data_IF_381299580457
#
_entry.id   IF_381299580457
#
_cell.length_a   1.000
_cell.length_b   1.000
_cell.length_c   1.000
_cell.angle_alpha   90.00
_cell.angle_beta   90.00
_cell.angle_gamma   90.00
#
_symmetry.space_group_name_H-M   'P 1'
#
loop_
_entity.id
_entity.type
_entity.pdbx_description
1 polymer ?
#
# COMPACT_ATOMS: atom_id res chain seq x y z
N UNK A 1 -17.61 4.68 55.63
CA UNK A 1 -16.88 5.73 55.57
C UNK A 1 -15.85 5.93 55.64
N UNK A 2 -15.25 5.50 54.51
CA UNK A 2 -13.80 6.75 54.14
C UNK A 2 -12.77 6.84 54.93
N UNK A 3 -11.56 6.74 54.95
CA UNK A 3 -10.35 6.74 55.44
C UNK A 3 -9.46 5.61 55.44
N UNK A 4 -8.85 5.93 53.71
CA UNK A 4 -7.80 6.74 53.58
C UNK A 4 -6.65 6.33 54.51
N UNK A 5 -5.57 5.55 53.58
CA UNK A 5 -3.64 5.65 53.29
C UNK A 5 -3.37 4.72 54.43
N UNK A 6 -2.09 4.17 53.29
CA UNK A 6 -0.97 4.21 53.82
C UNK A 6 -0.08 3.10 54.22
N UNK A 7 0.37 2.07 53.66
CA UNK A 7 1.80 1.41 54.01
C UNK A 7 1.82 0.26 52.35
N UNK A 8 2.37 0.59 51.54
CA UNK A 8 3.85 -0.03 51.37
C UNK A 8 3.96 -1.04 50.94
N UNK A 9 4.74 -0.80 49.22
CA UNK A 9 5.44 -2.58 48.99
C UNK A 9 4.47 -3.57 48.19
N UNK A 10 4.47 -3.52 46.81
CA UNK A 10 4.52 -3.76 45.82
C UNK A 10 4.60 -3.48 44.46
N UNK A 11 6.40 -2.82 44.56
CA UNK A 11 6.77 -2.19 43.54
C UNK A 11 7.56 -3.05 42.23
N UNK A 12 6.31 -3.79 41.53
CA UNK A 12 7.59 -4.18 40.44
C UNK A 12 6.66 -2.91 39.25
N UNK A 13 7.45 -1.72 38.61
CA UNK A 13 7.15 -1.25 37.63
C UNK A 13 7.90 -2.48 36.77
N UNK A 14 7.47 -2.83 35.81
CA UNK A 14 7.95 -3.87 35.01
C UNK A 14 8.18 -3.02 33.83
N UNK A 15 9.85 -2.11 34.19
CA UNK A 15 10.22 -1.38 32.75
C UNK A 15 10.15 -2.29 31.79
N UNK A 16 8.98 -2.72 31.05
CA UNK A 16 9.07 -3.20 29.78
C UNK A 16 9.39 -1.89 28.83
N UNK A 17 10.78 -2.43 28.04
CA UNK A 17 11.26 -1.76 27.07
C UNK A 17 10.89 -1.15 26.36
N UNK A 18 10.18 0.17 26.08
CA UNK A 18 9.31 0.11 24.92
C UNK A 18 10.26 0.69 23.79
N UNK A 19 10.44 -1.09 23.24
CA UNK A 19 10.83 -0.66 21.97
C UNK A 19 10.20 0.23 21.04
N UNK A 20 10.62 1.17 21.16
CA UNK A 20 10.33 2.56 19.93
C UNK A 20 10.74 1.77 18.88
N UNK A 21 9.65 1.11 17.79
CA UNK A 21 9.97 1.27 16.24
C UNK A 21 10.62 1.93 15.70
N UNK A 22 12.13 1.81 15.48
CA UNK A 22 12.68 3.01 14.56
C UNK A 22 11.73 3.85 13.66
N UNK A 23 10.89 4.52 13.40
CA UNK A 23 9.95 5.70 12.86
C UNK A 23 9.98 4.89 11.52
N UNK A 24 8.96 3.75 11.50
CA UNK A 24 8.29 2.56 10.20
C UNK A 24 7.80 4.62 9.44
N UNK A 25 8.45 4.71 8.48
CA UNK A 25 7.36 5.74 7.26
C UNK A 25 6.31 5.28 7.44
N UNK A 26 5.47 6.53 7.97
CA UNK A 26 3.87 6.45 7.88
C UNK A 26 3.21 5.81 6.83
N UNK A 27 2.74 4.55 6.87
CA UNK A 27 1.71 3.80 6.12
C UNK A 27 0.56 4.72 5.45
N UNK A 28 0.49 5.09 4.80
CA UNK A 28 -1.00 6.48 4.59
C UNK A 28 -2.15 5.04 3.63
N UNK A 29 -2.94 5.54 4.29
CA UNK A 29 -3.89 4.87 3.44
C UNK A 29 -4.36 6.18 2.07
N UNK A 30 -4.70 5.54 1.38
CA UNK A 30 -5.41 6.16 -0.25
C UNK A 30 -6.72 5.65 -0.62
N UNK A 31 -7.36 6.33 -0.62
CA UNK A 31 -9.20 5.73 -0.72
C UNK A 31 -9.34 6.74 -2.41
N UNK A 32 -10.36 5.97 -3.25
CA UNK A 32 -10.36 6.67 -4.45
C UNK A 32 -12.20 7.10 -4.54
N UNK A 33 -12.30 7.72 -3.49
CA UNK A 33 -13.91 7.91 -3.21
C UNK A 33 -14.95 7.21 -2.53
N UNK A 34 -14.86 5.73 -2.85
CA UNK A 34 -15.10 4.94 -1.92
C UNK A 34 -14.67 4.25 -0.78
N UNK A 35 -14.68 4.52 0.43
CA UNK A 35 -14.10 4.07 1.76
C UNK A 35 -13.79 2.73 1.88
N UNK A 36 -14.68 2.05 1.75
CA UNK A 36 -14.52 0.62 1.23
C UNK A 36 -13.69 -0.15 0.80
N UNK A 37 -12.79 0.47 -0.22
CA UNK A 37 -11.77 0.01 -1.18
C UNK A 37 -10.57 0.93 -0.57
N UNK A 38 -9.49 0.68 0.34
CA UNK A 38 -8.66 1.69 0.39
C UNK A 38 -6.94 0.51 -0.24
N UNK A 39 -6.32 1.36 -0.39
CA UNK A 39 -4.79 1.22 -0.74
C UNK A 39 -4.03 1.48 -0.30
N UNK A 40 -3.42 0.41 1.39
CA UNK A 40 -2.01 0.96 2.23
C UNK A 40 -1.07 1.45 1.32
N UNK A 41 -0.57 2.55 2.08
CA UNK A 41 1.10 3.17 0.95
C UNK A 41 1.92 2.75 1.94
N UNK A 42 3.06 2.09 1.81
CA UNK A 42 4.23 2.01 2.53
C UNK A 42 5.52 2.75 2.39
N UNK A 43 5.69 3.56 3.05
CA UNK A 43 7.23 4.80 2.63
C UNK A 43 6.56 5.36 1.94
N UNK A 44 4.82 6.27 2.37
CA UNK A 44 4.35 7.29 1.34
C UNK A 44 5.26 8.57 1.80
N UNK A 45 5.58 9.65 0.98
CA UNK A 45 6.29 10.73 1.07
C UNK A 45 5.27 11.93 1.18
N UNK A 46 4.39 11.59 -0.01
CA UNK A 46 3.28 12.78 -0.84
C UNK A 46 2.57 12.92 -1.68
N UNK A 47 1.63 13.04 -1.76
CA UNK A 47 0.99 13.55 -3.07
C UNK A 47 0.87 14.68 -3.81
N UNK A 48 1.24 14.74 -5.26
CA UNK A 48 1.60 15.72 -6.11
C UNK A 48 0.82 15.65 -7.33
N UNK A 49 0.52 17.14 -7.71
CA UNK A 49 0.48 17.38 -9.22
C UNK A 49 1.32 17.00 -10.11
N UNK A 50 1.69 16.23 -11.50
CA UNK A 50 2.52 15.73 -12.27
C UNK A 50 2.08 16.05 -13.89
N UNK A 51 2.56 16.61 -14.66
CA UNK A 51 2.47 16.24 -15.72
C UNK A 51 2.64 15.07 -16.56
N UNK A 52 1.99 14.06 -16.37
CA UNK A 52 2.17 12.85 -17.37
C UNK A 52 1.60 12.55 -18.90
N UNK A 53 2.47 12.60 -19.76
CA UNK A 53 1.64 12.63 -21.22
C UNK A 53 1.05 13.64 -21.48
N UNK A 54 1.14 15.19 -21.14
CA UNK A 54 0.87 16.71 -21.40
C UNK A 54 -0.98 16.49 -20.30
N UNK A 55 -1.04 16.05 -19.94
CA UNK A 55 -2.10 15.80 -18.77
C UNK A 55 -1.48 16.44 -17.16
N UNK A 56 -2.03 16.82 -16.78
CA UNK A 56 -2.06 17.32 -15.16
C UNK A 56 -2.63 15.94 -14.45
N UNK A 57 -1.70 15.38 -13.80
CA UNK A 57 -2.44 14.09 -13.23
C UNK A 57 -1.35 13.74 -11.69
N UNK A 58 -2.50 13.70 -10.72
CA UNK A 58 -1.89 13.65 -8.86
C UNK A 58 -1.41 11.83 -9.21
N UNK A 59 -0.21 12.18 -8.44
CA UNK A 59 0.95 10.83 -8.39
C UNK A 59 0.90 11.01 -6.87
N UNK A 60 1.13 9.63 -6.09
CA UNK A 60 1.68 8.98 -5.20
C UNK A 60 2.95 8.88 -4.91
N UNK A 61 3.82 9.59 -4.63
CA UNK A 61 5.25 9.61 -4.27
C UNK A 61 5.46 8.75 -2.92
N UNK A 62 6.44 7.83 -3.15
CA UNK A 62 6.63 6.78 -1.98
C UNK A 62 7.78 6.54 -2.02
N UNK A 63 8.25 5.84 -1.04
CA UNK A 63 9.83 5.05 -1.26
C UNK A 63 9.75 3.99 -1.95
N UNK A 64 10.96 3.96 -2.74
CA UNK A 64 10.99 2.43 -3.37
C UNK A 64 11.38 1.41 -2.31
N UNK A 65 10.38 0.09 -2.54
CA UNK A 65 10.17 -0.78 -2.00
C UNK A 65 11.45 -1.88 -2.07
N UNK A 66 11.67 -2.46 -0.45
CA UNK A 66 12.59 -3.61 -0.66
C UNK A 66 12.36 -4.72 -1.11
N UNK A 67 13.21 -5.85 -1.53
CA UNK A 67 12.73 -6.95 -2.15
C UNK A 67 12.55 -7.81 -0.92
N UNK A 68 11.55 -8.52 -0.87
CA UNK A 68 11.18 -9.28 0.28
C UNK A 68 11.99 -10.97 0.36
N UNK A 69 12.07 -12.08 1.09
CA UNK A 69 12.61 -13.15 1.18
C UNK A 69 12.36 -13.81 -0.45
N UNK A 70 11.41 -13.60 -1.02
CA UNK A 70 11.25 -13.79 -2.33
C UNK A 70 11.90 -13.61 -3.48
N UNK A 71 12.78 -12.59 -3.04
CA UNK A 71 13.22 -11.32 -3.77
C UNK A 71 12.11 -10.93 -5.00
N UNK A 72 10.64 -10.67 -4.27
CA UNK A 72 9.70 -9.80 -5.17
C UNK A 72 9.62 -8.80 -4.69
N UNK A 73 9.19 -7.98 -5.30
CA UNK A 73 8.53 -6.59 -4.31
C UNK A 73 7.06 -6.17 -3.57
N UNK A 74 7.19 -6.00 -3.08
CA UNK A 74 5.41 -5.57 -2.34
C UNK A 74 5.56 -4.25 -2.20
N UNK A 75 4.31 -3.49 -2.80
CA UNK A 75 4.39 -2.31 -3.34
C UNK A 75 3.17 -2.03 -2.43
N UNK A 76 2.45 -2.66 -2.42
CA UNK A 76 1.05 -1.81 -1.23
C UNK A 76 0.33 -3.42 -0.57
N UNK A 77 -0.46 -2.64 0.59
CA UNK A 77 -1.49 -3.76 0.80
C UNK A 77 -3.19 -2.94 0.43
N UNK A 78 -3.47 -3.87 0.14
CA UNK A 78 -4.73 -3.82 -0.20
C UNK A 78 -5.77 -4.30 0.35
N UNK A 79 -7.23 -3.50 0.77
CA UNK A 79 -7.98 -3.68 1.75
C UNK A 79 -9.46 -3.20 1.46
N UNK A 80 -10.57 -3.83 1.38
CA UNK A 80 -11.83 -3.68 1.02
C UNK A 80 -12.78 -4.30 2.43
N UNK A 81 -13.66 -3.70 2.66
CA UNK A 81 -14.66 -4.04 3.66
C UNK A 81 -15.97 -4.25 2.61
N UNK A 82 -16.13 -4.73 1.11
CA UNK A 82 -16.65 -5.31 0.19
C UNK A 82 -17.10 -6.86 0.47
N UNK A 83 -17.99 -7.26 1.01
CA UNK A 83 -18.09 -8.63 1.03
C UNK A 83 -18.15 -9.36 -0.07
N UNK A 84 -18.58 -8.46 -1.04
CA UNK A 84 -19.02 -9.09 -2.49
C UNK A 84 -17.61 -9.54 -3.26
N UNK A 85 -16.73 -8.31 -2.87
CA UNK A 85 -15.41 -8.72 -3.38
C UNK A 85 -14.41 -9.86 -2.98
N UNK A 86 -13.93 -10.29 -3.82
CA UNK A 86 -13.17 -11.84 -3.96
C UNK A 86 -12.15 -11.66 -4.04
N UNK A 87 -11.76 -11.44 -5.40
CA UNK A 87 -10.58 -10.75 -6.10
C UNK A 87 -10.09 -9.82 -6.58
N UNK A 88 -8.59 -9.54 -6.52
CA UNK A 88 -8.40 -8.23 -7.26
C UNK A 88 -7.57 -8.63 -8.42
N UNK A 89 -7.43 -7.72 -9.17
CA UNK A 89 -6.75 -7.81 -10.86
C UNK A 89 -6.16 -6.65 -11.07
N UNK A 90 -4.69 -6.46 -11.44
CA UNK A 90 -3.89 -5.11 -11.34
C UNK A 90 -2.91 -5.17 -13.18
N UNK A 91 -2.75 -4.30 -13.60
CA UNK A 91 -2.26 -4.34 -14.82
C UNK A 91 -1.12 -3.03 -14.25
N UNK A 92 0.40 -3.13 -13.99
CA UNK A 92 1.25 -2.00 -14.77
C UNK A 92 1.49 -1.64 -15.55
N UNK A 93 1.64 -0.25 -15.93
CA UNK A 93 2.26 0.14 -17.25
C UNK A 93 3.05 0.65 -16.94
N UNK A 94 4.10 1.48 -17.77
CA UNK A 94 4.75 2.55 -18.32
C UNK A 94 4.15 3.92 -18.64
N UNK A 95 4.98 5.21 -18.34
CA UNK A 95 4.31 5.83 -19.27
C UNK A 95 4.07 6.24 -20.25
N UNK A 96 4.60 5.45 -21.39
CA UNK A 96 4.36 4.88 -23.01
C UNK A 96 3.07 4.00 -22.86
N UNK A 97 2.49 3.95 -21.83
CA UNK A 97 1.42 2.55 -22.01
C UNK A 97 2.08 0.90 -22.59
N UNK A 98 3.71 1.20 -22.45
CA UNK A 98 4.24 -0.13 -22.52
C UNK A 98 3.94 -1.35 -20.85
N UNK A 99 3.70 -2.29 -21.66
CA UNK A 99 3.33 -3.19 -20.02
C UNK A 99 4.88 -3.50 -19.37
N UNK A 100 4.22 -3.79 -17.95
CA UNK A 100 5.77 -3.28 -16.81
C UNK A 100 5.28 -4.50 -15.76
N UNK A 101 3.94 -5.09 -15.82
CA UNK A 101 3.17 -6.26 -14.73
C UNK A 101 1.87 -6.36 -14.91
N UNK A 102 1.97 -7.44 -13.69
CA UNK A 102 0.44 -7.59 -13.15
C UNK A 102 0.49 -8.36 -12.08
N UNK A 103 -0.81 -8.45 -11.52
CA UNK A 103 -1.09 -9.52 -10.39
C UNK A 103 -2.51 -10.01 -10.72
N UNK A 104 -2.99 -10.97 -10.35
CA UNK A 104 -4.20 -11.30 -10.10
C UNK A 104 -4.24 -12.82 -9.00
N UNK A 105 -5.07 -11.55 -8.07
CA UNK A 105 -5.13 -12.89 -6.90
C UNK A 105 -6.38 -12.38 -6.12
N UNK A 106 -6.01 -13.64 -5.40
CA UNK A 106 -7.69 -13.62 -4.57
C UNK A 106 -7.55 -12.80 -3.01
N UNK A 107 -8.72 -12.22 -2.95
CA UNK A 107 -8.76 -11.41 -1.23
C UNK A 107 -8.70 -12.69 -0.39
N UNK A 108 -7.79 -12.55 1.37
CA UNK A 108 -8.24 -13.10 2.56
C UNK A 108 -8.54 -11.95 3.21
N UNK A 109 -9.94 -12.24 3.57
CA UNK A 109 -10.95 -11.68 4.22
C UNK A 109 -11.07 -10.23 3.90
N UNK A 110 -11.02 -10.01 2.34
CA UNK A 110 -11.24 -8.24 2.11
C UNK A 110 -9.10 -8.01 2.35
N UNK A 111 -8.38 -8.46 2.10
CA UNK A 111 -6.85 -7.88 2.35
C UNK A 111 -5.98 -8.51 1.30
N UNK A 112 -5.32 -8.18 0.40
CA UNK A 112 -3.83 -8.63 0.33
C UNK A 112 -2.91 -7.77 -0.08
N UNK A 113 -1.75 -8.44 0.35
CA UNK A 113 -0.37 -7.53 0.11
C UNK A 113 -0.29 -7.73 -1.72
N UNK A 114 -0.24 -6.73 -1.99
CA UNK A 114 0.29 -6.28 -3.53
C UNK A 114 1.57 -7.05 -3.87
N UNK A 115 2.34 -7.58 -4.45
CA UNK A 115 3.12 -8.69 -4.97
C UNK A 115 2.92 -9.07 -6.21
N UNK A 116 3.28 -7.69 -7.41
CA UNK A 116 2.68 -8.03 -8.93
C UNK A 116 4.39 -8.59 -9.58
N UNK A 117 3.44 -9.63 -10.25
CA UNK A 117 4.83 -9.63 -11.26
C UNK A 117 5.02 -8.94 -12.40
N UNK A 118 6.42 -8.44 -12.30
CA UNK A 118 7.17 -7.23 -13.13
C UNK A 118 7.78 -7.92 -14.71
N UNK A 119 7.38 -6.99 -15.23
CA UNK A 119 8.09 -7.23 -16.62
C UNK A 119 9.65 -6.38 -17.25
N UNK A 120 10.42 -6.54 -15.93
CA UNK A 120 11.41 -5.64 -15.83
C UNK A 120 12.06 -5.60 -14.79
N UNK A 121 13.29 -5.00 -14.73
CA UNK A 121 13.75 -4.76 -12.87
C UNK A 121 13.36 -3.24 -12.55
N UNK A 122 12.84 -3.68 -11.16
CA UNK A 122 12.58 -2.17 -10.40
C UNK A 122 12.66 -1.15 -11.14
N UNK A 123 14.91 -1.08 -10.98
CA UNK A 123 15.43 -0.41 -10.95
C UNK A 123 15.14 0.51 -12.28
N UNK A 124 15.34 -0.35 -13.47
CA UNK A 124 15.19 0.37 -14.10
C UNK A 124 13.27 0.87 -14.51
N UNK A 125 12.66 0.12 -14.05
CA UNK A 125 11.09 0.83 -14.10
C UNK A 125 10.81 1.79 -12.96
N UNK A 126 11.37 1.63 -11.85
CA UNK A 126 11.18 2.98 -11.16
C UNK A 126 11.92 4.11 -11.10
N UNK A 127 12.23 4.33 -12.65
CA UNK A 127 13.09 6.02 -13.09
C UNK A 127 12.03 6.62 -13.52
N UNK A 128 10.84 6.25 -13.62
CA UNK A 128 9.89 7.10 -14.14
C UNK A 128 8.51 6.65 -13.32
N UNK A 129 7.32 7.25 -13.45
CA UNK A 129 6.33 7.37 -12.94
C UNK A 129 5.72 5.84 -13.95
N UNK A 130 4.95 4.70 -12.66
CA UNK A 130 4.54 3.36 -13.25
C UNK A 130 2.89 4.06 -13.03
N UNK A 131 2.28 3.80 -13.61
CA UNK A 131 0.45 3.75 -13.58
C UNK A 131 0.15 2.27 -12.92
N UNK A 132 -0.63 1.68 -11.96
CA UNK A 132 -1.37 0.73 -11.64
C UNK A 132 -2.79 0.69 -12.06
N UNK A 133 -3.40 0.12 -12.61
CA UNK A 133 -4.47 -0.08 -12.24
C UNK A 133 -4.60 -0.77 -12.05
N UNK A 134 -6.25 -0.95 -11.04
CA UNK A 134 -6.67 -2.12 -10.01
C UNK A 134 -8.20 -2.29 -10.18
N UNK A 135 -8.66 -3.47 -9.98
CA UNK A 135 -10.11 -3.89 -10.67
C UNK A 135 -10.71 -5.15 -9.44
N UNK A 136 -11.51 -4.56 -8.36
CA UNK A 136 -12.05 -5.51 -7.75
C UNK A 136 -13.28 -6.05 -8.42
N UNK A 137 -13.22 -7.70 -8.38
CA UNK A 137 -13.96 -8.78 -8.83
C UNK A 137 -14.97 -9.61 -7.60
N UNK A 138 -16.11 -9.76 -8.30
CA UNK A 138 -17.10 -10.91 -7.53
C UNK A 138 -16.67 -12.08 -8.10
N UNK A 139 -17.28 -13.08 -7.68
CA UNK A 139 -17.16 -14.80 -7.86
C UNK A 139 -17.47 -15.17 -9.07
N UNK A 140 -18.30 -13.68 -10.23
CA UNK A 140 -18.67 -14.44 -11.02
C UNK A 140 -17.53 -13.83 -12.69
N UNK A 141 -16.78 -13.23 -11.91
CA UNK A 141 -15.80 -12.57 -12.70
C UNK A 141 -15.81 -10.65 -12.96
N UNK A 142 -17.42 -10.31 -12.48
CA UNK A 142 -17.53 -8.92 -12.69
C UNK A 142 -17.15 -8.02 -11.96
N UNK A 143 -16.58 -6.78 -12.93
CA UNK A 143 -16.22 -5.73 -12.01
C UNK A 143 -17.08 -5.19 -11.16
N UNK A 144 -16.32 -4.85 -9.91
CA UNK A 144 -17.21 -4.42 -8.76
C UNK A 144 -16.90 -2.82 -8.43
N UNK A 145 -15.47 -2.40 -8.90
CA UNK A 145 -14.60 -0.80 -8.56
C UNK A 145 -13.47 -1.13 -9.39
N UNK A 146 -13.41 -0.04 -9.76
CA UNK A 146 -11.43 0.28 -10.60
C UNK A 146 -10.97 1.11 -10.10
N UNK A 147 -9.73 1.53 -9.60
CA UNK A 147 -9.34 2.23 -9.49
C UNK A 147 -7.72 2.65 -9.89
N UNK A 148 -7.88 3.60 -10.79
CA UNK A 148 -6.03 3.99 -11.27
C UNK A 148 -5.46 4.58 -9.80
N UNK A 149 -4.15 4.37 -10.20
CA UNK A 149 -2.92 5.48 -8.96
C UNK A 149 -1.80 4.83 -9.74
N UNK A 150 -1.06 6.25 -10.04
CA UNK A 150 0.53 6.80 -10.21
C UNK A 150 1.02 7.03 -9.52
N UNK A 151 1.96 6.08 -9.12
CA UNK A 151 3.57 6.07 -7.95
C UNK A 151 4.31 6.38 -8.98
N UNK A 152 5.14 7.40 -8.17
CA UNK A 152 6.84 7.63 -8.32
C UNK A 152 7.41 7.41 -7.36
N UNK A 153 8.52 6.59 -7.37
CA UNK A 153 9.55 5.86 -6.55
C UNK A 153 10.50 6.83 -6.42
N UNK A 154 10.85 7.28 -5.03
CA UNK A 154 12.49 7.99 -4.47
C UNK A 154 13.00 6.59 -3.83
N UNK A 155 14.57 7.19 -3.89
CA UNK A 155 15.46 6.34 -2.95
C UNK A 155 15.38 6.78 -1.56
N UNK A 156 15.58 5.46 -0.39
CA UNK A 156 15.52 5.64 0.89
C UNK A 156 16.79 6.68 0.97
N UNK A 157 16.06 8.25 1.80
CA UNK A 157 17.08 9.06 2.02
C UNK A 157 17.90 8.33 3.29
#
# INVERSE_FOLDING_TARGET
MKGFFRAIFATIILAGLMIIPASAAEDQAVNWGDERYQIMVPGFIETRDMTINGETTTVVVVQKPEKNAENRYRFFDIVTTDTNAVSITSTVLKVNHEYAGDLMIELENGRVSYVPFLDGDIEELSKEPLYFGFTFRDNKWNEICDFPLWVVFEDKK
#
